data_IF_264906290185
#
_entry.id   IF_264906290185
#
_cell.length_a   1.000
_cell.length_b   1.000
_cell.length_c   1.000
_cell.angle_alpha   90.00
_cell.angle_beta   90.00
_cell.angle_gamma   90.00
#
_symmetry.space_group_name_H-M   'P 1'
#
loop_
_entity.id
_entity.type
_entity.pdbx_description
1 polymer ?
#
# COMPACT_ATOMS: atom_id res chain seq x y z
N UNK A 1 -44.68 5.71 -34.55
CA UNK A 1 -43.45 5.24 -34.79
C UNK A 1 -42.58 6.17 -35.15
N UNK A 2 -41.75 7.01 -35.81
CA UNK A 2 -40.75 7.50 -35.73
C UNK A 2 -39.83 8.43 -34.80
N UNK A 3 -41.30 8.59 -33.88
CA UNK A 3 -40.35 9.10 -32.41
C UNK A 3 -40.23 8.33 -31.31
N UNK A 4 -40.86 6.83 -31.58
CA UNK A 4 -40.96 5.55 -30.74
C UNK A 4 -39.46 5.25 -30.62
N UNK A 5 -39.11 5.40 -32.04
CA UNK A 5 -38.14 5.07 -32.47
C UNK A 5 -36.96 6.06 -32.29
N UNK A 6 -36.74 7.12 -32.29
CA UNK A 6 -36.13 8.05 -31.88
C UNK A 6 -35.74 8.04 -30.12
N UNK A 7 -37.08 7.77 -29.35
CA UNK A 7 -36.94 7.61 -27.72
C UNK A 7 -36.15 6.20 -27.61
N UNK A 8 -36.19 5.40 -28.24
CA UNK A 8 -35.65 3.92 -28.21
C UNK A 8 -34.36 3.96 -28.63
N UNK A 9 -33.45 4.72 -29.29
CA UNK A 9 -32.04 5.18 -29.67
C UNK A 9 -31.19 6.34 -28.85
N UNK A 10 -32.30 7.03 -28.20
CA UNK A 10 -31.97 7.60 -27.08
C UNK A 10 -31.36 6.77 -26.24
N UNK A 11 -32.98 6.15 -25.44
CA UNK A 11 -32.54 5.04 -23.96
C UNK A 11 -31.44 4.43 -24.24
N UNK A 12 -31.32 3.70 -25.78
CA UNK A 12 -29.86 2.79 -25.86
C UNK A 12 -28.41 3.32 -25.98
N UNK A 13 -28.56 5.10 -26.59
CA UNK A 13 -27.56 5.74 -26.43
C UNK A 13 -27.04 6.05 -25.40
N UNK A 14 -27.95 6.28 -24.18
CA UNK A 14 -27.69 6.74 -22.56
C UNK A 14 -27.44 5.65 -21.74
N UNK A 15 -27.71 4.09 -22.20
CA UNK A 15 -27.82 3.11 -21.31
C UNK A 15 -26.22 2.36 -21.66
N UNK A 16 -25.63 2.75 -23.42
CA UNK A 16 -24.07 2.53 -23.55
C UNK A 16 -23.53 3.33 -22.85
N UNK A 17 -23.36 4.85 -22.54
CA UNK A 17 -22.58 5.59 -22.19
C UNK A 17 -22.75 5.07 -20.92
N UNK A 18 -24.21 5.06 -19.64
CA UNK A 18 -23.91 4.14 -18.44
C UNK A 18 -22.63 3.15 -18.06
N UNK A 19 -22.85 2.00 -19.22
CA UNK A 19 -22.05 1.02 -19.04
C UNK A 19 -20.81 1.46 -19.26
N UNK A 20 -20.12 2.05 -20.38
CA UNK A 20 -19.28 2.38 -20.73
C UNK A 20 -18.17 3.22 -18.87
N UNK A 21 -19.39 4.55 -18.76
CA UNK A 21 -18.73 4.98 -17.36
C UNK A 21 -18.78 3.91 -15.83
N UNK A 22 -19.61 3.15 -15.87
CA UNK A 22 -19.59 2.17 -14.92
C UNK A 22 -17.93 1.14 -15.18
N UNK A 23 -18.10 0.86 -16.38
CA UNK A 23 -16.86 0.25 -16.75
C UNK A 23 -15.41 0.79 -16.23
N UNK A 24 -15.53 2.11 -16.40
CA UNK A 24 -14.10 3.10 -15.78
C UNK A 24 -14.37 3.14 -14.46
N UNK A 25 -15.52 3.02 -13.94
CA UNK A 25 -15.49 3.55 -12.58
C UNK A 25 -14.36 2.22 -11.95
N UNK A 26 -15.23 0.96 -12.35
CA UNK A 26 -14.63 0.11 -11.85
C UNK A 26 -13.01 0.02 -11.96
N UNK A 27 -12.03 0.14 -13.15
CA UNK A 27 -11.23 0.11 -13.06
C UNK A 27 -10.47 0.84 -12.38
N UNK A 28 -11.12 2.23 -12.48
CA UNK A 28 -10.46 3.30 -11.35
C UNK A 28 -10.69 2.93 -9.80
N UNK A 29 -11.57 1.66 -9.52
CA UNK A 29 -11.58 1.30 -7.96
C UNK A 29 -10.93 0.57 -7.64
N UNK A 30 -10.69 -0.59 -8.92
CA UNK A 30 -9.65 -1.51 -8.74
C UNK A 30 -7.88 -1.07 -8.19
N UNK A 31 -7.55 -0.22 -9.97
CA UNK A 31 -6.31 0.75 -9.27
C UNK A 31 -6.03 1.75 -8.00
N UNK A 32 -7.16 2.12 -7.55
CA UNK A 32 -7.53 2.99 -6.16
C UNK A 32 -6.56 1.58 -5.21
N UNK A 33 -7.67 0.24 -5.31
CA UNK A 33 -7.72 -0.38 -4.27
C UNK A 33 -5.85 -0.78 -4.21
N UNK A 34 -5.86 -1.49 -5.55
CA UNK A 34 -4.39 -2.05 -5.56
C UNK A 34 -3.40 -0.79 -5.28
N UNK A 35 -3.59 0.61 -5.02
CA UNK A 35 -2.26 1.20 -4.25
C UNK A 35 -2.97 1.44 -3.03
N UNK A 36 -3.85 1.20 -2.62
CA UNK A 36 -4.04 1.34 -0.96
C UNK A 36 -4.09 0.48 -0.21
N UNK A 37 -3.87 -0.73 -0.73
CA UNK A 37 -3.19 -2.22 -0.31
C UNK A 37 -1.73 -2.12 -0.08
N UNK A 38 -0.55 -1.54 -1.29
CA UNK A 38 0.72 -1.29 -0.75
C UNK A 38 0.98 0.30 0.32
N UNK A 39 0.11 1.18 0.26
CA UNK A 39 0.29 2.04 1.15
C UNK A 39 -0.17 1.69 2.26
N UNK A 40 -0.86 0.67 2.84
CA UNK A 40 -1.44 0.03 3.82
C UNK A 40 0.18 -1.34 4.12
N UNK A 41 1.22 -1.85 3.74
CA UNK A 41 2.24 -2.79 3.62
C UNK A 41 2.95 -1.86 4.09
N UNK A 42 3.67 -0.39 3.35
CA UNK A 42 4.37 0.51 3.68
C UNK A 42 4.24 1.23 5.01
N UNK A 43 2.94 1.60 5.72
CA UNK A 43 2.38 1.76 6.93
C UNK A 43 2.78 0.87 7.63
N UNK A 44 2.45 -0.47 7.35
CA UNK A 44 2.60 -1.50 8.77
C UNK A 44 4.39 -1.29 8.78
N UNK A 45 5.08 -1.89 7.86
CA UNK A 45 6.36 -1.67 7.81
C UNK A 45 6.89 -0.34 8.54
N UNK A 46 6.85 0.74 8.44
CA UNK A 46 6.89 2.07 9.16
C UNK A 46 6.82 2.05 10.61
N UNK A 47 5.73 1.60 10.74
CA UNK A 47 4.91 1.60 11.84
C UNK A 47 5.53 0.31 13.18
N UNK A 48 6.30 -0.15 12.67
CA UNK A 48 7.03 -1.67 13.08
C UNK A 48 8.07 -0.77 13.47
N UNK A 49 9.25 -0.55 12.49
CA UNK A 49 10.94 0.35 12.67
C UNK A 49 10.16 1.62 13.87
N UNK A 50 9.14 2.46 13.87
CA UNK A 50 8.48 2.97 14.67
C UNK A 50 8.60 2.91 16.09
N UNK A 51 7.77 1.57 16.11
CA UNK A 51 7.41 0.65 17.46
C UNK A 51 8.72 0.46 18.11
N UNK A 52 10.18 -0.47 17.35
CA UNK A 52 11.30 -0.52 17.26
C UNK A 52 11.56 0.25 18.53
N UNK A 53 12.04 1.60 17.82
CA UNK A 53 13.02 2.67 17.91
C UNK A 53 12.30 2.93 19.26
N UNK A 54 10.77 2.91 19.48
CA UNK A 54 10.48 3.25 20.98
C UNK A 54 10.75 2.76 22.27
N UNK A 55 10.94 1.21 21.57
CA UNK A 55 11.41 0.40 23.16
C UNK A 55 12.75 0.58 23.06
N UNK A 56 13.76 0.42 22.53
CA UNK A 56 15.01 0.96 22.49
C UNK A 56 15.31 1.95 22.89
N UNK A 57 14.71 3.06 22.42
CA UNK A 57 14.96 4.46 23.59
C UNK A 57 14.25 3.98 25.01
N UNK A 58 13.09 3.30 25.46
CA UNK A 58 13.04 3.10 26.72
C UNK A 58 13.49 2.71 27.39
N UNK A 59 14.29 1.70 27.17
CA UNK A 59 14.85 0.54 27.70
C UNK A 59 16.59 1.22 27.72
N UNK A 60 16.90 2.03 27.10
CA UNK A 60 18.37 2.72 27.34
C UNK A 60 18.25 3.47 28.38
N UNK A 61 17.01 4.12 28.74
CA UNK A 61 16.76 5.65 29.77
C UNK A 61 17.28 6.63 29.35
N UNK A 62 17.41 6.96 27.53
CA UNK A 62 17.97 8.32 27.19
C UNK A 62 16.59 8.72 26.39
N UNK A 63 16.67 10.31 26.97
CA UNK A 63 15.85 11.18 25.99
C UNK A 63 16.36 11.80 25.23
N UNK A 64 16.92 11.17 24.12
CA UNK A 64 16.85 11.37 22.70
C UNK A 64 16.94 10.54 21.73
N UNK A 65 16.04 10.14 20.77
CA UNK A 65 15.89 9.20 19.49
C UNK A 65 17.57 9.52 18.37
N UNK A 66 17.97 10.57 18.93
CA UNK A 66 19.54 11.02 17.82
C UNK A 66 20.82 10.02 18.02
N UNK A 67 20.86 9.32 19.08
CA UNK A 67 21.66 8.57 19.39
C UNK A 67 22.23 7.03 19.08
N UNK A 68 20.54 7.15 18.69
CA UNK A 68 20.87 5.35 17.96
C UNK A 68 21.04 5.36 16.77
N UNK A 69 21.01 6.41 15.87
CA UNK A 69 21.46 6.30 14.52
C UNK A 69 22.63 5.69 14.28
N UNK A 70 24.15 5.82 15.36
CA UNK A 70 24.87 5.60 15.64
C UNK A 70 25.52 4.19 15.94
N UNK A 71 26.14 3.25 15.02
CA UNK A 71 26.84 2.51 15.13
C UNK A 71 26.27 1.14 14.83
N UNK A 72 26.57 0.03 14.09
CA UNK A 72 27.24 -0.43 13.22
C UNK A 72 27.79 -1.86 13.40
N UNK A 73 26.49 -2.91 12.80
CA UNK A 73 27.01 -3.86 12.12
C UNK A 73 26.40 -3.55 10.84
N UNK A 74 26.71 -2.98 9.87
CA UNK A 74 27.04 -3.29 8.84
C UNK A 74 27.49 -4.60 8.34
N UNK A 75 27.11 -5.67 8.38
CA UNK A 75 27.90 -6.99 7.88
C UNK A 75 27.89 -6.59 6.25
N UNK A 76 29.43 -6.61 5.95
CA UNK A 76 29.25 -7.01 4.95
C UNK A 76 28.30 -7.06 3.49
N UNK A 77 27.21 -7.83 3.57
CA UNK A 77 26.45 -8.08 2.89
C UNK A 77 24.76 -8.09 3.30
N UNK A 78 24.70 -7.37 4.47
CA UNK A 78 23.37 -7.22 4.99
C UNK A 78 22.68 -6.00 5.34
N UNK A 79 21.38 -6.10 5.16
CA UNK A 79 20.56 -5.07 5.51
C UNK A 79 20.43 -4.71 6.64
N UNK A 80 20.32 -3.03 7.30
CA UNK A 80 20.09 -2.68 8.53
C UNK A 80 19.28 -3.69 9.65
N UNK A 81 18.79 -3.57 10.86
CA UNK A 81 18.14 -3.98 11.80
C UNK A 81 16.85 -3.42 11.45
N UNK A 82 16.44 -2.12 11.11
CA UNK A 82 15.27 -1.59 10.74
C UNK A 82 14.85 -1.90 9.72
N UNK A 83 15.87 -2.13 8.48
CA UNK A 83 15.11 -2.42 7.35
C UNK A 83 14.57 -4.17 7.56
N UNK A 84 15.31 -5.21 8.22
CA UNK A 84 14.76 -5.97 8.66
C UNK A 84 13.63 -6.23 9.35
N UNK A 85 12.82 -5.12 10.19
CA UNK A 85 12.18 -5.14 10.88
C UNK A 85 10.55 -4.47 9.98
N UNK A 86 11.48 -3.79 8.84
CA UNK A 86 10.57 -3.35 8.08
C UNK A 86 9.75 -4.13 7.14
N UNK A 87 10.88 -4.88 6.83
CA UNK A 87 10.61 -5.99 5.11
C UNK A 87 9.53 -7.01 6.41
N UNK A 88 10.13 -7.12 7.00
CA UNK A 88 8.77 -8.52 7.58
C UNK A 88 7.55 -8.11 8.06
N UNK A 89 7.20 -6.78 8.83
CA UNK A 89 5.67 -6.33 9.17
C UNK A 89 5.44 -5.89 7.61
N UNK A 90 5.75 -5.69 6.85
CA UNK A 90 5.57 -5.44 5.34
C UNK A 90 4.85 -6.63 4.40
N UNK A 91 5.68 -7.89 4.62
CA UNK A 91 5.23 -8.97 4.17
C UNK A 91 4.76 -9.38 5.06
N UNK A 92 4.15 -9.49 6.41
CA UNK A 92 3.18 -9.78 7.21
C UNK A 92 1.63 -9.24 6.64
N UNK A 93 2.04 -7.97 6.32
CA UNK A 93 0.95 -7.11 6.03
C UNK A 93 0.27 -7.84 4.62
N UNK A 94 1.35 -7.60 3.45
CA UNK A 94 0.97 -8.49 2.89
C UNK A 94 -0.07 -9.47 2.27
N UNK A 95 0.67 -10.75 3.61
CA UNK A 95 -0.22 -11.89 3.71
C UNK A 95 -1.40 -11.85 4.15
N UNK A 96 -1.77 -11.02 4.93
CA UNK A 96 -2.73 -10.31 5.47
C UNK A 96 -3.90 -9.75 4.15
N UNK A 97 -3.42 -9.60 3.58
CA UNK A 97 -3.87 -8.80 2.11
C UNK A 97 -4.23 -9.67 1.17
N UNK A 98 -3.49 -10.73 0.92
CA UNK A 98 -3.57 -11.49 -0.04
C UNK A 98 -2.61 -11.71 -1.20
N UNK A 99 -1.63 -11.25 -1.49
CA UNK A 99 -0.53 -10.65 -1.85
C UNK A 99 0.42 -11.55 -1.57
N UNK A 100 1.02 -12.17 -2.80
CA UNK A 100 1.53 -13.38 -3.11
C UNK A 100 3.52 -12.67 -3.31
N UNK A 101 3.43 -12.01 -4.13
CA UNK A 101 4.98 -11.16 -4.00
C UNK A 101 5.07 -10.03 -3.73
N UNK A 102 4.70 -9.33 -2.40
CA UNK A 102 5.53 -7.84 -2.01
C UNK A 102 6.56 -7.60 -2.39
N UNK A 103 7.65 -8.02 -2.71
CA UNK A 103 9.02 -7.96 -2.95
C UNK A 103 8.83 -7.09 -4.24
N UNK A 104 7.92 -7.19 -5.47
CA UNK A 104 7.49 -5.80 -5.92
C UNK A 104 7.36 -4.54 -5.52
N UNK A 105 6.51 -4.50 -4.21
CA UNK A 105 5.99 -3.24 -3.73
C UNK A 105 7.23 -2.28 -2.99
N UNK A 106 8.48 -2.96 -2.80
CA UNK A 106 8.92 -2.17 -1.95
C UNK A 106 9.73 -0.97 -2.08
N UNK A 107 10.00 -1.11 -3.29
CA UNK A 107 10.92 0.20 -3.62
C UNK A 107 10.45 1.18 -4.25
N UNK A 108 8.78 1.69 -4.09
CA UNK A 108 8.15 2.42 -4.78
C UNK A 108 8.53 4.06 -4.59
#
# INVERSE_FOLDING_TARGET
MKALQAAIAEQTQRADAMQQQAADLELQLAVTEARLAVEMMHAAGLAAQASHMMAVAMEAGVPALSELVDEQEASEAGKSRLAQIYEAAFDAKAAELGIEDPARFREG
#
